data_IF_331244492334
#
_entry.id   IF_331244492334
#
_cell.length_a   1.000
_cell.length_b   1.000
_cell.length_c   1.000
_cell.angle_alpha   90.00
_cell.angle_beta   90.00
_cell.angle_gamma   90.00
#
_symmetry.space_group_name_H-M   'P 1'
#
loop_
_entity.id
_entity.type
_entity.pdbx_description
1 polymer ?
#
# COMPACT_ATOMS: atom_id res chain seq x y z
N UNK A 1 -12.41 -40.51 -2.43
CA UNK A 1 -13.08 -39.35 -2.65
C UNK A 1 -11.80 -38.87 -2.28
N UNK A 2 -11.13 -38.10 -4.14
CA UNK A 2 -9.92 -37.02 -4.16
C UNK A 2 -10.34 -36.33 -3.57
N UNK A 3 -10.31 -35.41 -2.35
CA UNK A 3 -10.04 -34.33 -1.62
C UNK A 3 -9.17 -32.98 -2.50
N UNK A 4 -9.87 -31.64 -3.17
CA UNK A 4 -9.36 -30.96 -4.18
C UNK A 4 -9.11 -30.20 -3.00
N UNK A 5 -8.08 -29.63 -3.12
CA UNK A 5 -7.15 -28.41 -2.41
C UNK A 5 -7.64 -27.15 -2.66
N UNK A 6 -8.35 -26.44 -1.66
CA UNK A 6 -8.83 -25.19 -1.92
C UNK A 6 -8.46 -24.16 -2.07
N UNK A 7 -6.74 -24.16 -1.82
CA UNK A 7 -5.90 -22.87 -1.92
C UNK A 7 -5.70 -22.66 -3.74
N UNK A 8 -5.24 -21.48 -3.94
CA UNK A 8 -5.56 -21.11 -5.27
C UNK A 8 -4.10 -22.39 -6.08
N UNK A 9 -4.92 -22.63 -7.41
CA UNK A 9 -3.76 -23.21 -8.63
C UNK A 9 -2.29 -22.38 -8.73
N UNK A 10 -1.43 -22.88 -9.26
CA UNK A 10 -0.04 -22.71 -9.30
C UNK A 10 -0.30 -21.34 -9.83
N UNK A 11 -1.13 -21.23 -11.18
CA UNK A 11 -1.01 -20.05 -12.12
C UNK A 11 -1.77 -18.80 -11.17
N UNK A 12 -2.81 -19.30 -10.55
CA UNK A 12 -3.46 -17.66 -9.55
C UNK A 12 -2.44 -17.43 -8.45
N UNK A 13 -0.97 -18.62 -8.13
CA UNK A 13 -0.38 -17.79 -6.96
C UNK A 13 0.65 -17.08 -7.83
N UNK A 14 1.11 -17.18 -9.11
CA UNK A 14 1.98 -16.58 -9.54
C UNK A 14 1.56 -14.87 -10.10
N UNK A 15 0.71 -15.46 -10.72
CA UNK A 15 -0.39 -13.96 -10.73
C UNK A 15 -0.53 -12.99 -9.72
N UNK A 16 -0.44 -13.49 -8.72
CA UNK A 16 -0.70 -12.82 -7.70
C UNK A 16 0.52 -12.14 -7.01
N UNK A 17 1.30 -12.85 -7.10
CA UNK A 17 2.64 -12.23 -6.88
C UNK A 17 3.03 -11.53 -7.39
N UNK A 18 3.02 -11.38 -9.33
CA UNK A 18 3.27 -9.96 -10.02
C UNK A 18 2.50 -9.02 -9.39
N UNK A 19 1.28 -9.03 -9.26
CA UNK A 19 0.81 -7.84 -8.81
C UNK A 19 1.10 -7.60 -7.45
N UNK A 20 1.32 -7.83 -6.81
CA UNK A 20 1.60 -7.44 -4.92
C UNK A 20 3.42 -6.91 -5.39
N UNK A 21 3.97 -7.18 -6.47
CA UNK A 21 5.93 -6.75 -6.92
C UNK A 21 5.15 -5.23 -7.44
N UNK A 22 4.30 -5.39 -8.42
CA UNK A 22 3.94 -4.29 -9.21
C UNK A 22 3.53 -3.28 -8.42
N UNK A 23 2.53 -3.51 -7.33
CA UNK A 23 2.27 -2.71 -5.89
C UNK A 23 3.26 -2.04 -5.02
N UNK A 24 4.57 -3.06 -4.87
CA UNK A 24 5.49 -2.81 -3.89
C UNK A 24 6.56 -2.08 -4.82
N UNK A 25 6.48 -1.95 -6.09
CA UNK A 25 7.42 -1.32 -6.79
C UNK A 25 7.32 0.38 -6.98
N UNK A 26 5.20 0.48 -7.11
CA UNK A 26 5.12 1.63 -6.96
C UNK A 26 5.03 2.39 -5.79
N UNK A 27 5.09 1.79 -4.56
CA UNK A 27 5.28 2.52 -3.12
C UNK A 27 6.93 2.66 -3.56
N UNK A 28 7.82 2.31 -3.93
CA UNK A 28 9.18 2.53 -4.07
C UNK A 28 9.42 3.80 -4.81
N UNK A 29 8.25 4.23 -5.29
CA UNK A 29 8.19 5.82 -6.02
C UNK A 29 8.17 6.76 -5.21
N UNK A 30 7.42 6.44 -4.13
CA UNK A 30 7.02 7.46 -2.90
C UNK A 30 8.38 7.99 -1.73
N UNK A 31 8.57 8.93 -1.47
CA UNK A 31 9.72 9.15 -0.25
C UNK A 31 9.19 8.21 0.73
N UNK A 32 9.90 7.64 1.18
CA UNK A 32 10.11 6.80 2.58
C UNK A 32 8.80 6.59 3.56
N UNK A 33 8.99 8.05 4.19
CA UNK A 33 7.79 8.69 5.66
C UNK A 33 6.91 8.48 4.78
N UNK A 34 6.59 9.15 3.63
CA UNK A 34 4.71 8.98 3.07
C UNK A 34 4.36 7.72 2.91
N UNK A 35 5.55 7.01 2.16
CA UNK A 35 5.31 5.34 1.72
C UNK A 35 4.87 5.13 3.15
N UNK A 36 5.88 4.92 4.22
CA UNK A 36 5.28 4.55 5.45
C UNK A 36 3.79 5.34 6.15
N UNK A 37 3.51 5.93 6.05
CA UNK A 37 1.92 6.61 6.12
C UNK A 37 0.87 6.26 5.56
N UNK A 38 1.15 6.15 3.85
CA UNK A 38 0.06 5.33 3.18
C UNK A 38 -0.06 3.72 3.45
N UNK A 39 0.65 2.89 4.23
CA UNK A 39 0.92 1.65 4.51
C UNK A 39 0.65 1.29 5.70
N UNK A 40 0.70 2.27 6.78
CA UNK A 40 0.06 2.54 8.12
C UNK A 40 -1.59 2.94 8.02
N UNK A 41 -2.03 4.19 7.02
CA UNK A 41 -3.27 4.23 6.95
C UNK A 41 -3.98 2.95 5.99
N UNK A 42 -3.67 2.30 5.18
CA UNK A 42 -4.56 1.59 4.44
C UNK A 42 -4.23 0.13 4.51
N UNK A 43 -2.89 -0.71 4.95
CA UNK A 43 -2.56 -1.97 5.65
C UNK A 43 -2.39 -1.94 6.88
N UNK A 44 -2.31 -1.05 7.92
CA UNK A 44 -2.23 -0.89 9.52
C UNK A 44 -3.48 -0.16 10.19
N UNK A 45 -4.25 0.06 9.19
CA UNK A 45 -5.40 0.63 10.29
C UNK A 45 -5.15 1.77 10.66
N UNK A 46 -4.16 2.71 10.85
CA UNK A 46 -3.85 3.99 11.96
C UNK A 46 -5.00 4.67 11.61
N UNK A 47 -5.12 5.76 11.80
CA UNK A 47 -5.68 6.92 12.46
C UNK A 47 -4.40 8.04 11.86
N UNK A 48 -5.40 8.84 11.19
CA UNK A 48 -4.35 10.26 10.37
C UNK A 48 -4.35 11.16 12.35
N UNK A 49 -4.09 10.94 13.12
CA UNK A 49 -4.11 11.73 14.25
C UNK A 49 -2.50 10.48 14.88
N UNK A 50 -2.59 9.38 15.00
CA UNK A 50 -1.89 8.03 15.12
C UNK A 50 -0.91 8.77 14.19
N UNK A 51 -0.80 8.75 12.85
CA UNK A 51 0.30 8.90 11.92
C UNK A 51 1.03 10.17 12.63
N UNK A 52 0.09 11.35 12.14
CA UNK A 52 0.45 12.67 12.56
C UNK A 52 1.35 12.47 13.38
N UNK A 53 1.50 11.97 14.65
CA UNK A 53 1.97 11.66 15.92
C UNK A 53 3.12 11.07 15.84
N UNK A 54 2.99 9.65 14.97
CA UNK A 54 4.22 9.01 14.51
C UNK A 54 5.11 9.21 13.95
N UNK A 55 4.75 10.31 12.72
CA UNK A 55 5.96 10.76 11.88
C UNK A 55 6.11 12.51 12.01
N UNK A 56 5.71 12.91 13.24
CA UNK A 56 5.81 14.81 13.92
C UNK A 56 5.51 15.22 13.38
N UNK A 57 4.18 15.23 12.27
CA UNK A 57 3.99 16.22 11.34
C UNK A 57 2.63 16.82 11.55
N UNK A 58 2.08 17.84 11.12
CA UNK A 58 0.59 18.40 11.66
C UNK A 58 -0.34 17.43 10.23
N UNK A 59 -1.19 17.18 11.59
CA UNK A 59 -2.77 16.74 10.76
C UNK A 59 -3.16 16.91 9.19
N UNK A 60 -2.89 18.39 9.06
CA UNK A 60 -3.07 18.92 7.41
C UNK A 60 -2.14 18.38 7.30
N UNK A 61 -1.02 18.23 7.07
CA UNK A 61 -0.08 17.69 6.47
C UNK A 61 0.42 16.76 6.40
N UNK A 62 -0.55 15.66 7.18
CA UNK A 62 -0.64 13.99 6.99
C UNK A 62 -2.15 13.81 6.11
N UNK A 63 -2.83 14.81 6.12
CA UNK A 63 -3.77 14.37 4.66
C UNK A 63 -3.37 15.14 3.72
N UNK A 64 -2.75 15.85 3.58
CA UNK A 64 -2.05 16.29 2.43
C UNK A 64 -0.89 14.86 1.88
N UNK A 65 -0.36 14.40 2.85
CA UNK A 65 0.83 13.33 2.74
C UNK A 65 0.06 12.51 1.39
N UNK A 66 -1.61 11.84 2.53
CA UNK A 66 -1.73 10.55 2.30
C UNK A 66 -2.65 10.63 0.54
N UNK A 67 -3.11 11.72 0.42
CA UNK A 67 -3.46 12.29 -0.68
C UNK A 67 -2.93 12.33 -1.88
N UNK A 68 -1.62 12.96 -1.84
CA UNK A 68 -0.77 12.96 -2.99
C UNK A 68 0.08 11.21 -2.90
N UNK A 69 0.22 10.69 -2.00
CA UNK A 69 1.09 9.36 -1.65
C UNK A 69 -0.09 8.09 -3.03
N UNK A 70 -1.63 8.46 -2.46
CA UNK A 70 -2.23 7.85 -3.38
C UNK A 70 -2.56 8.32 -5.13
N UNK A 71 -2.71 9.71 -4.98
CA UNK A 71 -2.72 9.86 -6.46
C UNK A 71 -1.19 9.69 -7.31
N UNK A 72 -0.02 9.53 -6.92
CA UNK A 72 1.40 9.10 -7.11
C UNK A 72 1.07 7.26 -7.36
N UNK A 73 0.56 7.07 -7.04
CA UNK A 73 0.39 5.13 -6.51
C UNK A 73 -0.64 4.40 -7.69
N UNK A 74 -1.44 5.66 -8.00
CA UNK A 74 -2.25 5.25 -8.79
C UNK A 74 -2.03 5.88 -10.18
N UNK A 75 -1.45 6.74 -10.32
CA UNK A 75 -0.56 7.20 -11.80
C UNK A 75 0.42 6.11 -12.15
N UNK A 76 0.99 5.79 -11.01
CA UNK A 76 2.17 4.24 -11.42
C UNK A 76 1.94 2.95 -11.73
N UNK A 77 0.39 2.48 -11.31
CA UNK A 77 -0.62 1.11 -11.10
C UNK A 77 -1.47 1.58 -12.69
N UNK A 78 -1.48 2.74 -13.26
CA UNK A 78 -2.01 3.28 -14.77
C UNK A 78 -1.36 3.40 -15.76
N UNK A 79 0.21 3.59 -14.72
CA UNK A 79 1.21 3.27 -16.37
C UNK A 79 1.88 1.91 -16.22
#
# INVERSE_FOLDING_TARGET
ATLADPAPGPEARVLARGEAQRIAECFDRLEPARAAAVRGAYLGGLSYEELSAHHGVPLNTMRSWLRRGLQTLKECLEA
#
